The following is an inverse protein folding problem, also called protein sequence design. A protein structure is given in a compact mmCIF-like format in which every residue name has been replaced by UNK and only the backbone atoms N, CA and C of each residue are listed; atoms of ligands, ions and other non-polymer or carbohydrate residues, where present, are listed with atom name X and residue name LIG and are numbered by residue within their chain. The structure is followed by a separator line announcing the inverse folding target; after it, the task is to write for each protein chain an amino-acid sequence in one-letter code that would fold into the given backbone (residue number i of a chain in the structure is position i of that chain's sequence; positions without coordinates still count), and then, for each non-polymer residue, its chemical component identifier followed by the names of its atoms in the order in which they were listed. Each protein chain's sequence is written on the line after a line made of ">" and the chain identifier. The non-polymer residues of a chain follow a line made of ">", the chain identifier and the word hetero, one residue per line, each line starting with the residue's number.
data_IF_473775588845
#
_entry.id   IF_473775588845
#
_cell.length_a   1.000
_cell.length_b   1.000
_cell.length_c   1.000
_cell.angle_alpha   90.00
_cell.angle_beta   90.00
_cell.angle_gamma   90.00
#
_symmetry.space_group_name_H-M   'P 1'
#
loop_
_entity.id
_entity.type
_entity.pdbx_description
1 polymer ?
#
# COMPACT_ATOMS: atom_id res chain seq x y z
N UNK A 1 2.10 1.66 12.75
CA UNK A 1 3.09 0.11 12.39
C UNK A 1 3.27 -0.87 12.96
N UNK A 2 2.59 -2.06 12.78
CA UNK A 2 2.65 -3.19 14.09
C UNK A 2 3.82 -3.32 14.22
N UNK A 3 4.62 -3.88 15.17
CA UNK A 3 6.39 -4.71 15.76
C UNK A 3 6.42 -5.79 14.50
N UNK A 4 5.57 -6.70 14.16
CA UNK A 4 5.92 -7.54 12.75
C UNK A 4 6.09 -7.09 11.82
N UNK A 5 5.24 -6.52 11.70
CA UNK A 5 5.39 -5.52 10.06
C UNK A 5 6.63 -4.55 9.55
N UNK A 6 6.97 -3.96 10.77
CA UNK A 6 7.91 -2.84 10.64
C UNK A 6 9.27 -3.22 9.55
N UNK A 7 9.83 -4.55 9.72
CA UNK A 7 10.65 -4.82 8.55
C UNK A 7 10.48 -4.78 7.39
N UNK A 8 9.30 -5.35 7.20
CA UNK A 8 8.67 -5.57 5.82
C UNK A 8 8.67 -4.22 5.37
N UNK A 9 7.95 -3.35 5.67
CA UNK A 9 7.55 -1.54 5.14
C UNK A 9 8.86 -0.66 5.05
N UNK A 10 9.71 -1.49 5.85
CA UNK A 10 11.31 -0.24 5.69
C UNK A 10 11.95 -1.24 4.76
N UNK A 11 11.57 -2.50 4.31
CA UNK A 11 12.51 -3.31 3.01
C UNK A 11 12.58 -2.63 1.67
N UNK A 12 13.76 -3.00 0.98
CA UNK A 12 13.95 -2.77 -0.26
C UNK A 12 12.45 -2.94 -1.31
N UNK A 13 12.34 -4.01 -1.29
CA UNK A 13 11.08 -4.95 -1.79
C UNK A 13 10.34 -4.01 -1.73
N UNK A 14 9.34 -3.82 -0.14
CA UNK A 14 8.68 -3.01 -0.45
C UNK A 14 8.63 -1.35 -0.93
N UNK A 15 9.39 -0.94 -0.97
CA UNK A 15 9.96 0.46 -1.26
C UNK A 15 9.62 0.95 -2.72
N UNK A 16 10.56 -0.45 -3.42
CA UNK A 16 10.73 -0.27 -4.78
C UNK A 16 8.90 -0.91 -5.32
N UNK A 17 8.88 -1.41 -4.92
CA UNK A 17 6.95 -1.71 -5.10
C UNK A 17 5.85 -0.46 -4.69
N UNK A 18 6.14 -0.22 -3.86
CA UNK A 18 5.25 1.36 -3.06
C UNK A 18 5.41 1.79 -4.55
N UNK A 19 6.69 2.53 -5.35
CA UNK A 19 7.32 3.45 -6.05
C UNK A 19 6.78 3.33 -6.61
N UNK A 20 6.81 2.38 -7.50
CA UNK A 20 6.18 2.01 -9.15
C UNK A 20 4.75 1.84 -9.32
N UNK A 21 4.37 1.84 -8.22
CA UNK A 21 2.86 1.22 -8.00
C UNK A 21 2.24 2.89 -7.94
N UNK A 22 3.00 3.90 -7.18
CA UNK A 22 2.69 5.27 -7.33
C UNK A 22 2.60 6.04 -8.83
N UNK A 23 4.08 5.67 -9.26
CA UNK A 23 4.19 6.07 -10.44
C UNK A 23 3.33 5.85 -11.35
N UNK A 24 2.82 4.07 -11.73
CA UNK A 24 1.95 3.51 -12.25
C UNK A 24 0.49 4.39 -12.46
N UNK A 25 0.08 4.60 -11.23
CA UNK A 25 -1.26 5.25 -10.73
C UNK A 25 -1.18 7.15 -11.32
N UNK A 26 0.43 7.58 -11.57
CA UNK A 26 0.38 8.61 -11.42
C UNK A 26 -0.10 10.12 -10.55
N UNK A 27 0.45 9.11 -9.50
CA UNK A 27 0.47 9.99 -7.98
C UNK A 27 -1.02 10.30 -7.75
N UNK A 28 -2.09 9.96 -8.29
CA UNK A 28 -3.31 10.42 -7.93
C UNK A 28 -3.97 9.55 -7.01
N UNK A 29 -5.18 9.70 -6.12
CA UNK A 29 -5.80 9.07 -5.67
C UNK A 29 -6.63 8.24 -6.41
N UNK A 30 -6.83 6.85 -6.27
CA UNK A 30 -7.60 6.12 -7.41
C UNK A 30 -9.51 6.70 -6.25
N UNK A 31 -9.61 6.91 -6.10
CA UNK A 31 -11.22 7.25 -5.32
C UNK A 31 -11.86 8.30 -5.52
N UNK A 32 -10.04 9.79 -5.24
CA UNK A 32 -11.22 11.30 -5.16
C UNK A 32 -10.56 11.96 -6.37
N UNK A 33 -9.54 11.03 -7.22
CA UNK A 33 -8.62 11.72 -8.08
C UNK A 33 -7.86 13.10 -7.73
N UNK A 34 -8.26 13.46 -6.54
CA UNK A 34 -6.87 14.18 -5.68
C UNK A 34 -5.31 13.79 -5.85
N UNK A 35 -4.15 14.72 -5.50
CA UNK A 35 -2.98 14.44 -5.33
C UNK A 35 -3.04 13.12 -4.07
N UNK A 36 -2.43 11.68 -4.30
CA UNK A 36 -2.19 10.26 -3.92
C UNK A 36 -1.23 10.91 -2.94
N UNK A 37 -1.46 9.61 -1.97
CA UNK A 37 -0.59 10.15 -0.74
C UNK A 37 0.20 8.62 -0.18
N UNK A 38 -0.91 7.62 0.04
CA UNK A 38 -0.87 6.35 0.45
C UNK A 38 -0.97 5.61 -0.37
N UNK A 39 -0.64 3.72 -0.22
CA UNK A 39 0.06 3.36 -1.23
C UNK A 39 -0.57 1.74 -0.06
N UNK A 40 -1.51 1.85 -0.13
CA UNK A 40 -2.20 -0.03 1.33
C UNK A 40 -2.53 -0.94 0.60
N UNK A 41 -2.78 -1.64 1.39
CA UNK A 41 -2.88 -3.19 0.52
C UNK A 41 -4.47 -3.54 1.39
N UNK A 42 -5.10 -3.95 -0.25
CA UNK A 42 -6.67 -3.61 -0.18
C UNK A 42 -7.09 -5.54 1.02
N UNK A 43 -6.07 -6.46 0.55
CA UNK A 43 -5.87 -7.75 1.59
C UNK A 43 -4.78 -7.23 2.72
N UNK A 44 -5.58 -6.66 4.15
CA UNK A 44 -4.44 -6.18 5.11
C UNK A 44 -3.25 -7.62 5.29
N UNK A 45 -1.86 -7.04 5.26
CA UNK A 45 -1.12 -7.50 5.86
C UNK A 45 -1.58 -7.97 7.30
N UNK A 46 -1.14 -9.50 7.46
CA UNK A 46 -0.82 -10.15 8.75
C UNK A 46 -0.04 -11.19 8.78
N UNK A 47 0.55 -11.64 10.39
CA UNK A 47 1.48 -12.64 10.25
C UNK A 47 1.47 -13.34 9.46
N UNK A 48 0.70 -13.89 8.87
CA UNK A 48 0.39 -15.28 8.14
C UNK A 48 0.82 -14.79 6.71
N UNK A 49 0.33 -13.51 5.99
CA UNK A 49 0.74 -13.65 4.57
C UNK A 49 1.87 -12.16 4.31
N UNK A 50 2.30 -11.92 5.58
CA UNK A 50 3.60 -11.10 5.31
C UNK A 50 4.74 -11.56 4.49
N UNK A 51 4.95 -13.04 4.51
CA UNK A 51 6.27 -13.38 3.50
C UNK A 51 5.23 -14.12 2.27
N UNK A 52 4.26 -13.35 1.85
CA UNK A 52 3.33 -13.87 0.51
C UNK A 52 3.61 -13.32 -0.29
N UNK A 53 4.50 -12.69 -1.11
CA UNK A 53 4.42 -11.84 -2.26
C UNK A 53 3.06 -11.56 -3.17
N UNK A 54 2.48 -12.49 -3.54
CA UNK A 54 1.05 -12.39 -4.15
C UNK A 54 0.43 -11.60 -3.25
N UNK A 55 0.48 -11.22 -1.97
CA UNK A 55 -0.45 -10.48 -1.08
C UNK A 55 0.36 -9.07 -0.87
N UNK A 56 1.69 -9.03 -0.31
CA UNK A 56 2.35 -8.15 -0.10
C UNK A 56 3.40 -7.21 -1.30
N UNK A 57 3.55 -7.74 -2.22
CA UNK A 57 3.98 -7.27 -3.44
C UNK A 57 3.40 -7.11 -4.63
N UNK A 58 1.92 -7.48 -4.76
CA UNK A 58 1.11 -7.69 -5.81
C UNK A 58 0.38 -6.40 -6.48
N UNK A 59 0.18 -5.56 -7.30
CA UNK A 59 -0.18 -4.72 -7.20
C UNK A 59 -1.93 -4.62 -7.73
N UNK A 60 -2.44 -5.82 -7.96
CA UNK A 60 -3.83 -6.25 -8.19
C UNK A 60 -4.28 -5.97 -6.46
N UNK A 61 -3.47 -5.77 -5.26
CA UNK A 61 -3.55 -6.27 -4.45
C UNK A 61 -3.46 -4.70 -3.35
N UNK A 62 -3.32 -3.71 -4.57
CA UNK A 62 -2.18 -2.49 -3.57
C UNK A 62 -3.59 -1.03 -4.21
N UNK A 63 -4.09 -0.18 -3.51
CA UNK A 63 -4.22 1.05 -4.00
C UNK A 63 -3.68 2.52 -3.34
N UNK A 64 -3.77 3.40 -4.21
CA UNK A 64 -3.02 4.83 -3.89
C UNK A 64 -4.40 5.26 -3.52
N UNK A 65 -4.50 6.19 -1.81
CA UNK A 65 -5.39 6.83 -1.61
C UNK A 65 -4.87 8.10 -0.77
N UNK A 66 -5.28 9.41 -1.28
CA UNK A 66 -5.33 10.19 -0.22
C UNK A 66 -5.28 10.30 0.78
N UNK A 67 -4.84 11.06 2.09
CA UNK A 67 -4.79 10.76 3.25
C UNK A 67 -6.54 10.64 3.83
N UNK A 68 -7.24 11.42 2.84
CA UNK A 68 -8.94 11.55 3.63
C UNK A 68 -9.80 9.88 3.42
N UNK A 69 -9.59 9.57 2.08
CA UNK A 69 -9.56 8.25 1.31
C UNK A 69 -9.14 7.08 2.06
N UNK A 70 -8.03 7.20 2.63
CA UNK A 70 -7.33 6.10 3.10
C UNK A 70 -8.49 6.16 4.87
N UNK A 71 -8.34 7.59 5.86
CA UNK A 71 -9.03 7.57 7.10
C UNK A 71 -10.50 6.98 6.78
N UNK A 72 -11.26 7.20 5.95
CA UNK A 72 -12.61 6.64 5.25
C UNK A 72 -12.29 5.18 5.38
N UNK A 73 -11.56 4.45 4.52
CA UNK A 73 -11.59 3.01 4.56
C UNK A 73 -11.41 2.40 5.86
N UNK A 74 -10.20 2.83 6.38
CA UNK A 74 -10.05 2.65 7.89
C UNK A 74 -11.55 2.61 9.40
N UNK A 75 -12.09 3.70 8.80
CA UNK A 75 -13.33 3.97 9.48
C UNK A 75 -14.90 3.89 9.08
#
# INVERSE_FOLDING_TARGET
>A
MKEWAKSFYHSKAWRQCRDAYFVSKHGLCERCGGPGKIVHHKIYITPENINDPDITLNFDNLELLCQECHNREHF
#
